data_IF_228992995012
#
_entry.id   IF_228992995012
#
_cell.length_a   1.000
_cell.length_b   1.000
_cell.length_c   1.000
_cell.angle_alpha   90.00
_cell.angle_beta   90.00
_cell.angle_gamma   90.00
#
_symmetry.space_group_name_H-M   'P 1'
#
loop_
_entity.id
_entity.type
_entity.pdbx_description
1 polymer ?
#
# COMPACT_ATOMS: atom_id res chain seq x y z
N UNK A 1 24.77 11.90 12.16
CA UNK A 1 24.19 10.94 12.33
C UNK A 1 24.64 9.35 11.95
N UNK A 2 25.18 8.52 13.65
CA UNK A 2 25.81 7.46 12.86
C UNK A 2 24.65 6.42 12.57
N UNK A 3 24.84 5.47 11.51
CA UNK A 3 23.62 4.80 10.67
C UNK A 3 24.40 3.21 11.22
N UNK A 4 23.68 2.75 12.62
CA UNK A 4 23.63 0.99 13.02
C UNK A 4 22.04 1.17 13.48
N UNK A 5 22.08 -0.34 13.90
CA UNK A 5 20.93 -1.36 14.24
C UNK A 5 19.98 -0.22 15.87
N UNK A 6 20.65 0.71 16.61
CA UNK A 6 20.41 1.55 17.60
C UNK A 6 19.57 2.93 16.92
N UNK A 7 19.66 2.96 15.52
CA UNK A 7 18.72 3.84 14.63
C UNK A 7 17.06 3.95 15.09
N UNK A 8 16.99 2.72 15.50
CA UNK A 8 15.46 2.08 15.57
C UNK A 8 14.80 3.01 17.24
N UNK A 9 15.84 3.33 18.27
CA UNK A 9 15.65 4.04 19.44
C UNK A 9 16.16 5.47 19.02
N UNK A 10 16.31 5.82 17.92
CA UNK A 10 16.71 7.30 18.04
C UNK A 10 15.72 8.10 17.46
N UNK A 11 14.55 8.48 17.86
CA UNK A 11 13.21 9.08 17.10
C UNK A 11 13.72 10.72 17.22
N UNK A 12 14.13 11.16 18.23
CA UNK A 12 14.16 12.74 17.73
C UNK A 12 15.44 13.09 17.13
N UNK A 13 16.39 12.26 16.98
CA UNK A 13 17.31 12.25 16.28
C UNK A 13 17.20 12.31 14.89
N UNK A 14 15.99 11.14 14.70
CA UNK A 14 15.82 11.67 13.52
C UNK A 14 14.88 12.70 13.11
N UNK A 15 14.05 12.90 13.69
CA UNK A 15 13.26 13.84 13.69
C UNK A 15 13.86 15.15 13.43
N UNK A 16 14.57 15.58 14.10
CA UNK A 16 15.62 16.90 13.76
C UNK A 16 17.00 16.57 12.78
N UNK A 17 17.18 15.87 12.29
CA UNK A 17 17.81 15.61 10.93
C UNK A 17 16.51 15.99 9.47
N UNK A 18 15.41 15.26 9.73
CA UNK A 18 14.71 15.59 8.72
C UNK A 18 13.81 16.74 8.60
N UNK A 19 13.97 17.40 9.95
CA UNK A 19 12.99 18.98 9.89
C UNK A 19 14.70 19.91 9.60
N UNK A 20 15.94 19.93 9.76
CA UNK A 20 16.88 20.44 9.32
C UNK A 20 17.26 20.42 7.69
N UNK A 21 16.79 19.23 7.37
CA UNK A 21 16.58 19.10 5.52
C UNK A 21 15.76 19.42 5.07
N UNK A 22 14.15 19.73 5.72
CA UNK A 22 12.92 20.14 5.45
C UNK A 22 13.32 22.18 5.22
N UNK A 23 13.92 22.02 6.26
CA UNK A 23 14.26 23.85 6.40
C UNK A 23 15.53 24.23 5.35
N UNK A 24 16.09 23.30 4.90
CA UNK A 24 16.74 23.36 4.26
C UNK A 24 16.31 23.31 2.48
N UNK A 25 15.47 22.73 2.17
CA UNK A 25 14.81 22.08 0.93
C UNK A 25 13.82 23.38 0.74
N UNK A 26 13.39 23.71 1.65
CA UNK A 26 11.75 24.55 1.81
C UNK A 26 12.65 25.89 1.65
N UNK A 27 14.24 26.46 1.91
CA UNK A 27 14.55 27.39 1.18
C UNK A 27 15.18 27.82 -0.04
N UNK A 28 15.47 26.62 -0.94
CA UNK A 28 15.37 26.39 -1.87
C UNK A 28 14.38 26.60 -2.78
N UNK A 29 13.30 25.65 -2.52
CA UNK A 29 12.24 25.86 -3.18
C UNK A 29 11.48 26.86 -3.26
N UNK A 30 11.26 27.70 -2.38
CA UNK A 30 10.87 28.95 -1.95
C UNK A 30 11.43 29.94 -2.61
N UNK A 31 12.46 30.06 -3.72
CA UNK A 31 13.70 30.51 -4.55
C UNK A 31 13.18 30.30 -5.92
N UNK A 32 12.71 29.05 -5.89
CA UNK A 32 11.83 28.66 -7.58
C UNK A 32 10.40 28.59 -7.99
N UNK A 33 9.41 29.10 -6.69
CA UNK A 33 8.28 29.18 -6.68
C UNK A 33 7.82 29.77 -6.17
N UNK A 34 7.02 30.55 -6.73
CA UNK A 34 6.11 31.45 -6.03
C UNK A 34 5.03 31.12 -4.77
N UNK A 35 4.93 32.29 -3.63
CA UNK A 35 3.96 31.28 -2.77
C UNK A 35 2.51 31.53 -3.45
N UNK A 36 2.35 31.88 -4.67
CA UNK A 36 0.66 31.09 -5.29
C UNK A 36 0.77 29.88 -5.85
N UNK A 37 1.90 29.04 -6.08
CA UNK A 37 2.15 28.16 -6.45
C UNK A 37 2.52 26.80 -5.69
N UNK A 38 1.79 27.05 -4.43
CA UNK A 38 1.47 26.18 -3.02
C UNK A 38 1.41 24.68 -3.37
N UNK A 39 0.86 24.44 -4.70
CA UNK A 39 0.84 22.88 -4.88
C UNK A 39 2.45 22.46 -5.49
N UNK A 40 3.12 23.31 -6.27
CA UNK A 40 4.17 22.91 -6.80
C UNK A 40 5.39 23.34 -5.54
N UNK A 41 5.28 23.74 -4.61
CA UNK A 41 6.20 23.94 -3.11
C UNK A 41 5.69 22.19 -2.66
N UNK A 42 4.55 21.95 -2.15
CA UNK A 42 3.66 21.12 -1.56
C UNK A 42 4.03 19.80 -2.43
N UNK A 43 4.13 19.67 -3.68
CA UNK A 43 5.13 18.24 -4.29
C UNK A 43 6.55 18.45 -4.37
N UNK A 44 7.19 19.52 -4.42
CA UNK A 44 8.72 19.41 -4.85
C UNK A 44 9.68 18.86 -2.95
N UNK A 45 8.27 19.28 -1.87
CA UNK A 45 9.35 18.90 -0.64
C UNK A 45 8.72 17.94 -0.23
N UNK A 46 7.58 17.05 -0.75
CA UNK A 46 7.52 15.77 -0.49
C UNK A 46 8.35 14.88 -1.03
N UNK A 47 8.82 15.02 -2.49
CA UNK A 47 9.58 13.79 -3.04
C UNK A 47 11.20 14.18 -2.22
N UNK A 48 11.75 15.78 -2.05
CA UNK A 48 12.49 15.89 -1.82
C UNK A 48 13.12 15.10 -0.19
N UNK A 49 12.13 15.39 0.32
CA UNK A 49 12.26 14.43 1.77
C UNK A 49 11.74 13.10 1.20
N UNK A 50 11.49 12.58 0.79
CA UNK A 50 11.15 10.92 0.12
C UNK A 50 12.16 10.29 -0.35
N UNK A 51 12.91 11.49 -1.41
CA UNK A 51 14.71 11.10 -1.92
C UNK A 51 15.43 10.96 -0.94
N UNK A 52 15.59 12.12 0.56
CA UNK A 52 16.68 11.73 1.61
C UNK A 52 16.37 10.70 1.96
N UNK A 53 15.12 10.00 2.65
CA UNK A 53 14.70 9.20 3.62
C UNK A 53 14.67 7.61 2.11
N UNK A 54 14.63 7.71 1.36
CA UNK A 54 15.23 6.54 0.75
C UNK A 54 16.72 6.66 0.49
N UNK A 55 17.66 7.65 0.29
CA UNK A 55 18.96 7.81 0.33
C UNK A 55 19.46 6.87 2.12
N UNK A 56 18.49 7.39 2.79
CA UNK A 56 19.02 7.13 4.14
C UNK A 56 19.07 5.42 4.37
N UNK A 57 18.03 5.08 3.84
CA UNK A 57 17.36 3.28 4.28
C UNK A 57 18.46 2.69 3.15
N UNK A 58 18.84 3.00 2.05
CA UNK A 58 19.53 2.55 1.29
C UNK A 58 21.23 2.43 1.63
N UNK A 59 21.80 3.14 2.97
CA UNK A 59 22.79 3.36 3.57
C UNK A 59 22.73 2.35 4.81
N UNK A 60 21.74 2.82 4.91
CA UNK A 60 21.34 1.52 6.69
C UNK A 60 21.47 0.09 6.02
N UNK A 61 20.62 -0.31 4.81
CA UNK A 61 21.09 -1.61 4.03
C UNK A 61 21.92 -2.24 3.88
N UNK A 62 23.06 -0.98 3.34
CA UNK A 62 24.34 -1.29 3.33
C UNK A 62 24.93 -1.46 4.15
N UNK A 63 24.70 -1.59 5.61
CA UNK A 63 25.51 -0.85 6.17
C UNK A 63 24.89 -2.42 7.31
N UNK A 64 23.48 -2.66 7.35
CA UNK A 64 22.44 -3.72 7.37
C UNK A 64 23.42 -5.53 6.85
N UNK A 65 23.81 -5.12 5.63
CA UNK A 65 24.36 -6.23 5.05
C UNK A 65 25.87 -6.26 5.20
N UNK A 66 26.39 -5.58 5.64
CA UNK A 66 27.80 -5.59 6.09
C UNK A 66 27.64 -6.56 7.48
N UNK A 67 27.05 -5.96 8.45
CA UNK A 67 26.84 -6.34 10.07
C UNK A 67 26.20 -7.84 10.04
N UNK A 68 25.12 -8.57 9.06
CA UNK A 68 24.51 -9.12 8.53
C UNK A 68 23.49 -9.27 9.94
N UNK A 69 22.85 -7.96 9.82
CA UNK A 69 21.54 -8.28 10.42
C UNK A 69 19.91 -8.92 10.11
N UNK A 70 19.00 -9.49 11.01
CA UNK A 70 18.24 -9.98 10.91
C UNK A 70 16.95 -8.78 9.95
N UNK A 71 16.09 -8.84 9.47
CA UNK A 71 14.82 -8.66 8.94
C UNK A 71 14.08 -7.96 10.07
N UNK A 72 14.14 -8.57 11.35
CA UNK A 72 13.50 -7.60 12.02
C UNK A 72 14.16 -6.73 12.52
N UNK A 73 15.60 -6.51 13.06
CA UNK A 73 16.46 -5.72 13.34
C UNK A 73 16.21 -4.32 11.80
N UNK A 74 16.67 -4.85 10.61
CA UNK A 74 16.46 -3.99 9.52
C UNK A 74 14.68 -3.54 9.61
N UNK A 75 13.63 -4.33 9.41
CA UNK A 75 12.65 -3.64 9.84
C UNK A 75 12.31 -2.70 11.11
N UNK A 76 12.56 -2.86 12.10
CA UNK A 76 12.17 -2.04 13.56
C UNK A 76 13.36 -0.37 13.05
N UNK A 77 14.66 -0.76 12.22
CA UNK A 77 15.27 0.39 11.64
C UNK A 77 14.41 1.55 10.77
N UNK A 78 13.49 0.94 9.87
CA UNK A 78 12.92 0.88 8.76
C UNK A 78 12.04 1.85 8.90
N UNK A 79 11.27 1.24 9.90
CA UNK A 79 10.10 1.73 10.62
C UNK A 79 10.17 2.90 11.31
N UNK A 80 11.36 2.70 12.08
CA UNK A 80 11.72 4.58 12.73
C UNK A 80 11.73 5.61 11.58
N UNK A 81 12.75 5.27 10.83
CA UNK A 81 12.72 6.26 9.72
C UNK A 81 11.79 6.53 8.66
N UNK A 82 10.75 5.85 8.34
CA UNK A 82 9.85 6.40 7.67
C UNK A 82 8.31 6.73 8.26
N UNK A 83 8.82 6.16 9.84
CA UNK A 83 7.75 7.53 10.59
C UNK A 83 8.31 8.97 10.88
N UNK A 84 9.67 8.70 11.19
CA UNK A 84 10.27 10.18 11.52
C UNK A 84 9.87 11.05 10.33
N UNK A 85 10.12 10.62 9.10
CA UNK A 85 10.03 11.20 7.78
C UNK A 85 8.74 11.50 7.58
N UNK A 86 7.35 10.67 7.63
CA UNK A 86 6.18 10.71 7.76
C UNK A 86 5.88 12.12 8.14
N UNK A 87 6.08 12.15 9.59
CA UNK A 87 5.84 13.47 10.71
C UNK A 87 6.41 14.27 10.22
N UNK A 88 7.30 14.73 9.60
CA UNK A 88 8.22 15.64 8.76
C UNK A 88 7.63 16.30 7.87
N UNK A 89 7.27 15.09 6.73
CA UNK A 89 6.73 15.14 5.19
C UNK A 89 5.09 16.01 5.56
N UNK A 90 4.34 15.56 6.80
CA UNK A 90 3.33 16.03 7.04
C UNK A 90 3.51 17.42 7.54
N UNK A 91 4.05 17.81 8.42
CA UNK A 91 4.53 19.41 9.09
C UNK A 91 4.92 19.96 7.85
N UNK A 92 5.88 19.96 7.04
CA UNK A 92 6.57 20.43 5.74
C UNK A 92 5.73 20.88 4.65
N UNK A 93 4.32 19.96 4.24
CA UNK A 93 3.33 20.01 3.36
C UNK A 93 2.68 21.22 4.45
N UNK A 94 1.97 21.05 5.49
CA UNK A 94 1.22 21.73 5.85
C UNK A 94 1.93 22.85 6.14
N UNK A 95 2.80 23.12 6.73
CA UNK A 95 3.36 24.72 6.27
C UNK A 95 3.04 25.88 5.21
N UNK A 96 3.12 24.67 4.09
CA UNK A 96 3.43 25.33 2.82
C UNK A 96 1.86 25.77 2.23
N UNK A 97 0.74 24.33 2.16
CA UNK A 97 0.11 24.34 1.83
C UNK A 97 -0.95 23.67 3.08
N UNK A 98 -1.86 24.12 3.83
CA UNK A 98 -2.16 23.56 5.36
C UNK A 98 -3.63 22.22 4.78
N UNK A 99 -3.65 21.69 5.71
CA UNK A 99 -4.15 20.49 5.28
C UNK A 99 -6.16 20.33 5.66
N UNK A 100 -6.44 20.42 4.52
CA UNK A 100 -8.45 20.66 4.77
C UNK A 100 -8.42 19.12 5.11
N UNK A 101 -9.49 18.81 5.62
CA UNK A 101 -10.04 17.19 5.93
C UNK A 101 -9.66 15.96 4.45
N UNK A 102 -10.36 16.53 3.43
CA UNK A 102 -10.42 15.37 2.67
C UNK A 102 -9.18 15.17 1.87
N UNK A 103 -8.30 16.53 1.95
CA UNK A 103 -6.65 16.20 1.77
C UNK A 103 -5.73 15.41 2.54
N UNK A 104 -6.35 15.59 3.99
CA UNK A 104 -5.50 14.99 4.82
C UNK A 104 -6.01 13.18 4.86
N UNK A 105 -7.39 13.32 5.19
CA UNK A 105 -7.95 11.80 5.26
C UNK A 105 -6.94 11.06 3.74
N UNK A 106 -6.93 11.61 2.93
CA UNK A 106 -6.56 10.80 1.16
C UNK A 106 -5.46 10.74 1.95
N UNK A 107 -4.05 11.40 2.34
CA UNK A 107 -2.91 11.95 2.57
C UNK A 107 -2.73 10.58 3.97
N UNK A 108 -3.33 10.45 5.21
CA UNK A 108 -2.90 9.63 6.01
C UNK A 108 -3.31 7.88 5.48
N UNK A 109 -4.60 7.89 4.21
CA UNK A 109 -4.35 6.49 4.10
C UNK A 109 -3.39 6.48 2.95
N UNK A 110 -2.94 7.23 1.90
CA UNK A 110 -1.53 6.74 1.47
C UNK A 110 -0.18 6.49 1.90
N UNK A 111 -0.25 6.92 3.20
CA UNK A 111 0.74 6.93 4.08
C UNK A 111 0.99 5.68 4.60
N UNK A 112 0.04 5.20 5.17
CA UNK A 112 -0.71 3.84 6.05
C UNK A 112 -0.16 2.80 4.80
N UNK A 113 -0.46 2.52 3.71
CA UNK A 113 -0.45 1.45 2.85
C UNK A 113 1.03 0.72 2.95
N UNK A 114 1.85 1.87 2.43
CA UNK A 114 3.29 1.69 2.27
C UNK A 114 4.34 0.78 3.55
N UNK A 115 3.72 1.75 4.36
CA UNK A 115 4.03 1.42 6.12
C UNK A 115 3.70 -0.11 6.22
N UNK A 116 2.69 -0.45 6.30
CA UNK A 116 2.36 -1.53 6.58
C UNK A 116 2.89 -2.75 5.13
N UNK A 117 3.26 -2.74 4.59
CA UNK A 117 4.15 -3.12 3.72
C UNK A 117 5.36 -3.28 4.06
N UNK A 118 6.09 -2.42 4.62
CA UNK A 118 7.50 -3.07 5.27
C UNK A 118 7.66 -4.46 6.03
N UNK A 119 6.51 -4.80 6.61
CA UNK A 119 6.25 -5.73 7.71
C UNK A 119 6.85 -6.84 6.32
N UNK A 120 6.12 -6.88 5.23
CA UNK A 120 6.11 -8.03 4.02
C UNK A 120 7.52 -7.72 3.72
N UNK A 121 8.12 -6.47 2.97
CA UNK A 121 9.30 -6.51 2.86
C UNK A 121 10.79 -7.19 3.51
N UNK A 122 10.27 -6.39 4.94
CA UNK A 122 11.25 -7.71 5.91
C UNK A 122 10.96 -8.66 6.63
N UNK A 123 10.30 -9.36 6.63
CA UNK A 123 9.53 -10.57 6.83
C UNK A 123 9.60 -11.32 7.99
N UNK A 124 9.58 -11.80 9.32
CA UNK A 124 10.15 -12.31 10.11
C UNK A 124 9.97 -14.18 9.94
N UNK A 125 8.69 -13.97 9.44
CA UNK A 125 8.12 -15.64 8.70
C UNK A 125 8.62 -15.73 7.31
N UNK A 126 8.69 -16.92 7.15
CA UNK A 126 9.23 -17.11 5.67
C UNK A 126 7.91 -17.24 4.56
N UNK A 127 7.92 -16.01 4.34
CA UNK A 127 6.96 -15.71 2.92
C UNK A 127 8.20 -15.10 2.11
N UNK A 128 7.39 -15.07 0.33
CA UNK A 128 8.09 -15.04 -0.39
C UNK A 128 7.14 -13.84 -1.29
N UNK A 129 7.57 -12.62 -1.97
CA UNK A 129 7.09 -11.74 -2.58
C UNK A 129 7.03 -12.71 -3.87
N UNK A 130 6.07 -12.39 -4.96
CA UNK A 130 5.45 -12.47 -6.54
C UNK A 130 5.47 -11.35 -7.29
N UNK A 131 5.34 -11.62 -8.13
CA UNK A 131 4.73 -10.95 -9.54
C UNK A 131 3.42 -11.25 -9.61
N UNK A 132 2.21 -10.83 -9.79
CA UNK A 132 1.19 -11.58 -10.19
C UNK A 132 1.54 -11.70 -12.00
N UNK A 133 0.38 -12.64 -12.50
CA UNK A 133 0.33 -12.66 -14.11
C UNK A 133 -0.26 -11.47 -14.83
N UNK A 134 0.00 -11.27 -15.62
CA UNK A 134 -1.07 -10.18 -16.68
C UNK A 134 -2.11 -10.50 -16.87
N UNK A 135 -3.32 -9.90 -17.25
CA UNK A 135 -4.17 -10.19 -17.25
C UNK A 135 -4.36 -10.70 -18.90
N UNK A 136 -3.89 -9.96 -19.57
CA UNK A 136 -3.46 -10.52 -21.07
C UNK A 136 -3.12 -12.04 -21.45
N UNK A 137 -1.78 -12.72 -20.25
CA UNK A 137 -1.52 -13.87 -20.29
C UNK A 137 -2.63 -14.73 -19.54
N UNK A 138 -3.34 -14.45 -17.74
CA UNK A 138 -3.99 -15.34 -17.92
C UNK A 138 -5.58 -15.06 -19.50
N UNK A 139 -5.58 -14.41 -19.97
CA UNK A 139 -6.94 -14.55 -20.80
C UNK A 139 -6.27 -15.50 -22.40
N UNK A 140 -4.81 -14.90 -22.83
CA UNK A 140 -4.42 -15.90 -23.13
C UNK A 140 -4.45 -17.70 -23.15
N UNK A 141 -4.02 -17.69 -21.71
CA UNK A 141 -4.21 -19.06 -21.38
C UNK A 141 -5.58 -19.92 -21.10
N UNK A 142 -6.58 -18.59 -20.84
CA UNK A 142 -8.11 -19.76 -20.56
C UNK A 142 -8.58 -19.70 -22.25
N UNK A 143 -8.04 -18.83 -23.37
CA UNK A 143 -8.64 -19.46 -24.10
C UNK A 143 -7.60 -20.11 -25.30
N UNK A 144 -6.61 -20.76 -25.08
CA UNK A 144 -5.64 -21.37 -25.19
C UNK A 144 -6.38 -23.00 -24.72
N UNK A 145 -6.77 -22.69 -23.38
CA UNK A 145 -7.27 -24.05 -22.90
C UNK A 145 -8.75 -24.31 -23.50
N UNK A 146 -9.80 -23.37 -23.72
CA UNK A 146 -11.10 -23.34 -24.40
C UNK A 146 -10.96 -23.64 -25.74
N UNK A 147 -9.61 -23.35 -26.72
CA UNK A 147 -9.38 -23.70 -27.86
C UNK A 147 -8.76 -25.55 -28.01
N UNK A 148 -8.06 -26.26 -27.35
CA UNK A 148 -7.78 -26.90 -27.07
C UNK A 148 -8.69 -28.13 -26.58
N UNK A 149 -9.53 -27.68 -25.59
CA UNK A 149 -11.19 -28.27 -25.23
C UNK A 149 -11.90 -28.36 -26.64
N UNK A 150 -12.31 -27.57 -27.33
CA UNK A 150 -12.81 -27.46 -28.70
C UNK A 150 -12.27 -28.19 -29.37
N UNK A 151 -10.92 -28.33 -29.73
CA UNK A 151 -10.16 -29.15 -30.73
C UNK A 151 -10.50 -30.71 -30.72
N UNK A 152 -10.64 -31.15 -29.37
CA UNK A 152 -10.56 -32.40 -28.86
C UNK A 152 -12.04 -32.93 -29.20
N UNK A 153 -13.52 -31.75 -29.33
CA UNK A 153 -14.75 -32.31 -29.25
C UNK A 153 -14.75 -33.34 -30.60
N UNK A 154 -15.53 -34.09 -30.26
CA UNK A 154 -16.12 -35.44 -31.74
C UNK A 154 -17.23 -34.46 -32.37
N UNK A 155 -17.17 -33.26 -32.86
CA UNK A 155 -17.66 -32.61 -34.13
C UNK A 155 -17.19 -32.47 -35.33
N UNK A 156 -17.79 -31.86 -36.28
CA UNK A 156 -17.21 -31.14 -37.69
C UNK A 156 -16.59 -29.80 -37.33
N UNK A 157 -15.26 -30.12 -38.21
CA UNK A 157 -14.33 -28.89 -38.30
C UNK A 157 -15.37 -27.57 -38.32
N UNK A 158 -16.33 -27.45 -39.29
CA UNK A 158 -17.13 -25.77 -39.32
C UNK A 158 -17.63 -25.75 -37.87
N UNK A 159 -17.89 -26.70 -37.09
CA UNK A 159 -19.18 -26.54 -35.91
C UNK A 159 -17.99 -25.82 -34.78
N UNK A 160 -16.38 -26.78 -35.12
CA UNK A 160 -15.49 -26.16 -34.10
C UNK A 160 -15.04 -24.64 -34.17
N UNK A 161 -14.98 -24.28 -35.60
CA UNK A 161 -14.73 -23.01 -36.19
C UNK A 161 -15.65 -21.98 -35.68
N UNK A 162 -16.83 -22.13 -35.31
CA UNK A 162 -18.08 -21.71 -35.21
C UNK A 162 -17.65 -21.53 -33.65
N UNK A 163 -18.06 -21.96 -33.16
CA UNK A 163 -17.51 -22.25 -31.33
C UNK A 163 -16.56 -21.40 -31.37
N UNK A 164 -15.65 -21.58 -31.62
CA UNK A 164 -14.65 -20.76 -31.52
C UNK A 164 -14.72 -19.21 -31.65
N UNK A 165 -15.02 -18.87 -32.62
CA UNK A 165 -15.71 -17.74 -33.14
C UNK A 165 -16.80 -16.80 -32.30
N UNK A 166 -17.36 -17.94 -31.49
CA UNK A 166 -18.65 -17.28 -30.61
C UNK A 166 -18.10 -17.03 -29.16
N UNK A 167 -16.74 -18.11 -29.00
CA UNK A 167 -15.98 -17.79 -27.93
C UNK A 167 -15.31 -16.48 -27.99
N UNK A 168 -14.88 -15.68 -29.39
CA UNK A 168 -14.17 -14.22 -29.40
C UNK A 168 -14.87 -13.24 -29.34
N UNK A 169 -16.54 -13.65 -29.68
CA UNK A 169 -17.36 -12.39 -29.66
C UNK A 169 -17.69 -12.33 -28.19
N UNK A 170 -17.83 -13.39 -27.30
CA UNK A 170 -18.14 -13.05 -25.56
C UNK A 170 -16.89 -12.63 -25.06
N UNK A 171 -15.60 -12.71 -25.35
CA UNK A 171 -14.31 -11.90 -24.89
C UNK A 171 -14.23 -10.58 -25.73
N UNK A 172 -14.91 -10.45 -26.56
CA UNK A 172 -14.22 -9.12 -27.29
C UNK A 172 -15.60 -8.07 -26.62
N UNK A 173 -17.00 -8.79 -26.11
CA UNK A 173 -17.39 -7.78 -25.47
C UNK A 173 -16.73 -7.67 -23.72
N UNK A 174 -16.08 -8.80 -23.27
CA UNK A 174 -15.73 -8.66 -21.48
C UNK A 174 -13.91 -7.72 -21.88
N UNK A 175 -13.79 -7.39 -22.73
CA UNK A 175 -12.04 -6.92 -23.27
C UNK A 175 -12.29 -5.73 -23.54
N UNK A 176 -13.50 -4.50 -22.78
CA UNK A 176 -13.71 -3.41 -23.46
C UNK A 176 -12.57 -2.44 -22.20
N UNK A 177 -12.66 -2.84 -21.43
CA UNK A 177 -11.40 -2.44 -20.39
C UNK A 177 -10.46 -2.90 -20.47
N UNK A 178 -9.04 -2.49 -19.92
CA UNK A 178 -7.84 -2.67 -19.33
C UNK A 178 -8.38 -2.96 -17.89
N UNK A 179 -8.07 -3.94 -17.99
CA UNK A 179 -8.15 -5.20 -16.33
C UNK A 179 -6.55 -5.31 -15.67
N UNK A 180 -6.79 -4.45 -14.73
CA UNK A 180 -5.00 -4.84 -13.79
C UNK A 180 -5.36 -5.66 -13.15
N UNK A 181 -4.77 -6.95 -12.85
CA UNK A 181 -4.57 -7.94 -11.89
C UNK A 181 -3.92 -7.75 -10.48
N UNK A 182 -2.71 -6.64 -10.66
CA UNK A 182 -1.85 -6.51 -9.94
C UNK A 182 -2.15 -5.43 -8.88
N UNK A 183 -2.89 -6.19 -7.75
CA UNK A 183 -2.72 -5.43 -6.72
C UNK A 183 -1.86 -4.72 -5.56
N UNK A 184 -1.91 -4.34 -4.38
CA UNK A 184 -1.07 -3.50 -3.50
C UNK A 184 -0.10 -4.72 -3.57
N UNK A 185 0.01 -6.10 -2.60
CA UNK A 185 1.01 -6.54 -2.21
C UNK A 185 0.60 -8.43 -2.67
N UNK A 186 1.55 -8.78 -3.41
CA UNK A 186 1.40 -10.19 -3.46
C UNK A 186 2.29 -11.15 -2.77
N UNK A 187 2.20 -12.29 -1.90
CA UNK A 187 3.24 -13.12 -1.99
C UNK A 187 2.35 -14.61 -1.26
N UNK A 188 3.88 -15.49 -0.88
CA UNK A 188 3.37 -16.85 -1.03
C UNK A 188 3.35 -16.94 1.07
N UNK A 189 3.38 -17.67 1.32
CA UNK A 189 3.28 -18.39 2.65
C UNK A 189 2.76 -19.66 2.69
N UNK A 190 3.28 -20.91 3.03
CA UNK A 190 3.26 -22.36 3.14
C UNK A 190 2.62 -22.83 2.10
N UNK A 191 2.98 -22.72 0.57
CA UNK A 191 2.71 -22.76 -0.75
C UNK A 191 1.51 -22.38 -1.17
N UNK A 192 0.58 -21.00 -0.19
CA UNK A 192 -0.68 -20.71 -0.27
C UNK A 192 -0.13 -19.59 -1.00
N UNK A 193 -0.73 -18.85 -2.24
CA UNK A 193 -0.75 -17.79 -3.00
C UNK A 193 -1.84 -16.63 -2.19
N UNK A 194 -1.34 -15.19 -1.81
CA UNK A 194 -2.04 -14.20 -1.41
C UNK A 194 -1.84 -13.20 -2.18
N UNK A 195 -3.18 -12.79 -2.71
CA UNK A 195 -2.72 -11.17 -3.36
C UNK A 195 -3.59 -10.28 -2.61
N UNK A 196 -3.35 -8.82 -2.24
CA UNK A 196 -3.77 -7.95 -1.05
C UNK A 196 -3.88 -6.72 -1.48
N UNK A 197 -5.15 -6.40 -1.34
CA UNK A 197 -5.56 -4.59 -1.72
C UNK A 197 -5.80 -4.25 -0.41
N UNK A 198 -4.97 -3.24 -0.21
CA UNK A 198 -4.79 -1.76 0.95
C UNK A 198 -5.92 -1.23 1.06
N UNK A 199 -7.04 -0.58 1.78
CA UNK A 199 -8.13 0.22 1.94
C UNK A 199 -7.51 1.39 3.09
N UNK A 200 -7.25 2.57 2.68
CA UNK A 200 -7.60 3.34 4.44
C UNK A 200 -9.21 3.32 5.03
N UNK A 201 -9.95 3.02 4.21
CA UNK A 201 -11.33 3.05 4.64
C UNK A 201 -12.27 3.27 3.35
N UNK A 202 -14.05 2.81 3.87
CA UNK A 202 -14.21 3.22 2.58
C UNK A 202 -15.61 4.58 2.28
N UNK A 203 -15.56 5.09 1.56
CA UNK A 203 -16.36 6.57 1.50
C UNK A 203 -17.61 6.16 0.76
N UNK A 204 -18.29 7.16 0.76
CA UNK A 204 -19.90 6.77 -0.03
C UNK A 204 -20.21 7.01 -1.06
N UNK A 205 -19.02 7.10 -1.94
CA UNK A 205 -18.78 7.39 -3.45
C UNK A 205 -17.51 5.86 -3.61
N UNK A 206 -17.50 4.57 -3.25
CA UNK A 206 -17.18 3.22 -3.48
C UNK A 206 -17.70 2.30 -4.60
N UNK A 207 -18.23 2.42 -5.34
CA UNK A 207 -19.14 1.82 -6.42
C UNK A 207 -18.01 1.23 -7.31
N UNK A 208 -17.75 1.98 -7.94
CA UNK A 208 -17.15 1.57 -9.06
C UNK A 208 -15.35 0.74 -8.12
N UNK A 209 -14.78 1.16 -7.51
CA UNK A 209 -13.97 0.36 -7.08
C UNK A 209 -14.33 -0.96 -6.56
N UNK A 210 -15.60 -1.19 -6.02
CA UNK A 210 -15.94 -2.32 -5.23
C UNK A 210 -16.21 -3.41 -5.89
N UNK A 211 -16.80 -2.72 -7.68
CA UNK A 211 -17.40 -3.86 -8.52
C UNK A 211 -16.04 -4.24 -8.88
N UNK A 212 -15.13 -3.47 -9.38
CA UNK A 212 -13.62 -3.77 -9.65
C UNK A 212 -12.61 -4.69 -8.83
N UNK A 213 -12.74 -4.36 -7.46
CA UNK A 213 -12.48 -5.62 -6.52
C UNK A 213 -13.03 -6.93 -6.59
N UNK A 214 -14.49 -6.72 -7.03
CA UNK A 214 -15.00 -8.30 -7.05
C UNK A 214 -14.83 -8.75 -8.50
N UNK A 215 -14.44 -8.08 -9.50
CA UNK A 215 -13.64 -8.33 -10.85
C UNK A 215 -12.96 -8.92 -10.24
N UNK A 216 -11.67 -8.26 -9.98
CA UNK A 216 -10.25 -8.96 -10.08
C UNK A 216 -10.33 -10.25 -8.84
N UNK A 217 -10.63 -10.25 -7.51
CA UNK A 217 -10.97 -11.37 -6.98
C UNK A 217 -11.91 -12.48 -7.54
N UNK A 218 -13.05 -12.50 -8.31
CA UNK A 218 -13.24 -13.37 -8.92
C UNK A 218 -12.45 -14.33 -10.10
N UNK A 219 -11.61 -13.20 -11.02
CA UNK A 219 -10.55 -13.61 -11.96
C UNK A 219 -9.75 -14.67 -11.44
N UNK A 220 -9.07 -14.29 -10.03
CA UNK A 220 -8.19 -14.85 -9.29
C UNK A 220 -8.89 -16.14 -8.41
N UNK A 221 -9.98 -16.46 -8.32
CA UNK A 221 -10.78 -17.71 -8.11
C UNK A 221 -10.67 -18.68 -9.24
N UNK A 222 -10.78 -18.53 -10.30
CA UNK A 222 -10.75 -18.99 -11.52
C UNK A 222 -9.40 -19.33 -11.74
N UNK A 223 -8.42 -18.62 -11.17
CA UNK A 223 -7.23 -19.52 -11.53
C UNK A 223 -6.82 -20.45 -10.81
N UNK A 224 -5.80 -21.37 -11.78
CA UNK A 224 -5.42 -22.95 -11.00
C UNK A 224 -4.29 -22.92 -9.55
N UNK A 225 -3.94 -21.63 -9.64
CA UNK A 225 -2.36 -21.68 -8.39
C UNK A 225 -3.36 -21.03 -6.82
N UNK A 226 -5.11 -21.61 -6.41
CA UNK A 226 -5.75 -21.38 -5.69
C UNK A 226 -5.54 -20.11 -5.14
N UNK A 227 -5.59 -19.04 -5.42
CA UNK A 227 -5.31 -17.44 -4.99
C UNK A 227 -6.51 -17.40 -3.76
N UNK A 228 -5.41 -17.07 -2.72
CA UNK A 228 -6.47 -16.30 -1.54
C UNK A 228 -6.23 -14.60 -1.85
N UNK A 229 -7.98 -14.66 -1.57
CA UNK A 229 -7.38 -12.50 -1.76
C UNK A 229 -8.07 -11.90 -0.29
N UNK A 230 -7.42 -11.24 0.04
CA UNK A 230 -7.33 -10.86 1.43
C UNK A 230 -7.55 -8.93 1.18
N UNK A 231 -7.90 -8.56 1.95
CA UNK A 231 -8.94 -7.27 1.83
C UNK A 231 -8.31 -6.40 3.57
N UNK A 232 -7.04 -5.34 3.03
CA UNK A 232 -6.55 -4.89 4.96
C UNK A 232 -7.24 -3.45 4.59
N UNK A 233 -8.38 -3.23 5.83
CA UNK A 233 -8.75 -1.81 6.26
C UNK A 233 -8.16 -1.27 7.06
N UNK A 234 -7.75 0.34 7.08
CA UNK A 234 -7.18 1.04 8.31
C UNK A 234 -8.51 0.95 9.20
N UNK A 235 -9.39 1.39 8.58
CA UNK A 235 -10.81 1.88 9.07
C UNK A 235 -11.57 0.74 10.18
N UNK A 236 -11.52 1.35 11.50
CA UNK A 236 -12.34 0.54 12.30
C UNK A 236 -13.96 0.51 11.67
N UNK A 237 -14.40 1.43 11.90
CA UNK A 237 -15.95 1.64 11.25
C UNK A 237 -16.06 1.48 9.28
N UNK A 238 -16.85 0.79 8.85
CA UNK A 238 -17.04 0.31 7.24
C UNK A 238 -18.47 0.43 7.19
N UNK A 239 -18.51 0.61 5.48
CA UNK A 239 -19.91 1.03 5.36
C UNK A 239 -20.57 -0.10 4.26
N UNK A 240 -21.72 -0.25 3.94
CA UNK A 240 -22.12 -1.06 2.62
C UNK A 240 -21.36 -1.97 2.07
N UNK A 241 -20.14 -1.17 1.46
CA UNK A 241 -19.22 -1.27 0.51
C UNK A 241 -18.43 -2.68 1.03
N UNK A 242 -17.62 -2.69 1.99
CA UNK A 242 -16.71 -3.21 2.61
C UNK A 242 -17.65 -4.46 2.90
N UNK A 243 -18.52 -4.16 3.85
CA UNK A 243 -19.85 -5.70 3.77
C UNK A 243 -19.93 -6.11 2.48
N UNK A 244 -20.51 -6.00 1.28
CA UNK A 244 -20.41 -6.69 0.15
C UNK A 244 -19.30 -7.52 -0.16
N UNK A 245 -17.90 -6.67 0.22
CA UNK A 245 -16.71 -7.39 -0.12
C UNK A 245 -16.63 -8.85 0.49
N UNK A 246 -16.73 -8.31 2.20
CA UNK A 246 -16.61 -9.14 2.71
C UNK A 246 -17.75 -10.50 2.83
N UNK A 247 -18.89 -10.17 2.42
CA UNK A 247 -19.91 -11.42 2.61
C UNK A 247 -19.77 -12.30 1.01
N UNK A 248 -19.00 -11.29 -0.06
CA UNK A 248 -19.43 -11.98 -1.29
C UNK A 248 -18.91 -13.42 -0.86
N UNK A 249 -17.85 -13.64 0.06
CA UNK A 249 -17.21 -15.14 -0.24
C UNK A 249 -16.08 -15.33 -0.88
N UNK A 250 -15.43 -14.47 -1.73
CA UNK A 250 -14.18 -13.87 -2.81
C UNK A 250 -13.17 -13.43 -1.82
N UNK A 251 -13.56 -12.05 -0.80
CA UNK A 251 -12.71 -11.33 -0.07
C UNK A 251 -12.36 -12.44 1.18
N UNK A 252 -11.37 -12.36 1.86
CA UNK A 252 -10.98 -12.30 3.24
C UNK A 252 -11.06 -10.97 3.92
N UNK A 253 -11.63 -10.28 4.15
CA UNK A 253 -11.71 -8.87 5.02
C UNK A 253 -11.69 -8.81 5.97
N UNK A 254 -10.37 -7.81 6.85
CA UNK A 254 -10.33 -7.49 8.17
C UNK A 254 -9.98 -5.69 8.27
N UNK A 255 -10.28 -5.37 9.08
CA UNK A 255 -10.74 -3.79 9.23
C UNK A 255 -9.94 -3.38 10.52
N UNK A 256 -9.37 -2.02 11.13
CA UNK A 256 -8.40 -1.84 11.98
C UNK A 256 -8.09 -2.92 12.49
N UNK A 257 -8.26 -3.32 13.97
CA UNK A 257 -6.91 -4.03 14.98
C UNK A 257 -7.36 -5.39 14.25
N UNK A 258 -7.89 -6.01 13.54
CA UNK A 258 -7.97 -7.32 12.57
C UNK A 258 -7.50 -7.41 11.47
N UNK A 259 -7.26 -6.32 10.83
CA UNK A 259 -5.92 -6.06 9.66
C UNK A 259 -4.33 -6.24 10.34
N UNK A 260 -4.00 -5.29 11.30
CA UNK A 260 -2.78 -5.77 11.99
C UNK A 260 -2.45 -6.80 12.79
N UNK A 261 -3.82 -7.54 12.98
CA UNK A 261 -3.49 -9.12 13.77
C UNK A 261 -2.91 -10.06 12.52
N UNK A 262 -3.72 -9.61 11.40
CA UNK A 262 -3.31 -10.81 9.95
C UNK A 262 -2.04 -10.34 9.16
N UNK A 263 -1.73 -8.83 9.48
CA UNK A 263 -0.14 -8.71 8.91
C UNK A 263 0.96 -9.30 10.22
N UNK A 264 0.78 -9.40 11.05
CA UNK A 264 1.08 -10.00 12.33
C UNK A 264 1.19 -11.26 12.12
N UNK A 265 0.35 -12.15 11.77
CA UNK A 265 0.41 -13.48 11.89
C UNK A 265 0.95 -13.86 10.25
N UNK A 266 0.60 -13.12 9.53
CA UNK A 266 1.39 -13.37 7.88
C UNK A 266 3.34 -12.99 7.47
N UNK A 267 3.36 -11.73 8.46
CA UNK A 267 4.88 -11.47 8.45
C UNK A 267 5.53 -11.70 9.65
N UNK A 268 4.74 -12.44 10.76
CA UNK A 268 5.72 -12.92 11.91
C UNK A 268 6.02 -11.26 12.97
N UNK A 269 5.45 -10.36 12.75
CA UNK A 269 5.68 -9.02 13.28
C UNK A 269 4.96 -8.16 13.45
N UNK A 270 4.74 -7.82 14.85
CA UNK A 270 3.52 -7.13 15.72
C UNK A 270 3.99 -5.65 15.46
N UNK A 271 3.18 -5.17 14.00
CA UNK A 271 3.08 -3.71 14.01
C UNK A 271 2.25 -3.40 14.61
N UNK A 272 1.01 -3.63 15.78
CA UNK A 272 0.24 -2.64 16.29
C UNK A 272 1.13 -2.42 17.22
N UNK A 273 1.94 -3.32 18.14
CA UNK A 273 2.57 -2.98 19.46
C UNK A 273 3.63 -2.13 18.69
N UNK A 274 3.70 -1.93 17.91
CA UNK A 274 5.15 -1.16 17.52
C UNK A 274 4.69 0.24 17.03
N UNK A 275 3.33 0.45 16.84
CA UNK A 275 2.73 1.64 16.56
C UNK A 275 2.14 2.57 17.63
N UNK A 276 1.40 1.52 18.83
CA UNK A 276 1.49 1.85 20.08
C UNK A 276 3.05 2.44 21.14
N UNK A 277 3.48 1.87 20.58
CA UNK A 277 5.35 1.88 21.59
C UNK A 277 5.86 3.28 20.88
N UNK A 278 5.55 3.56 19.64
CA UNK A 278 6.84 4.35 19.61
C UNK A 278 6.17 5.65 18.57
N UNK A 279 4.94 5.85 18.06
CA UNK A 279 3.80 6.77 17.48
C UNK A 279 3.03 7.55 18.88
N UNK A 280 3.67 8.76 18.45
CA UNK A 280 2.55 9.82 19.35
C UNK A 280 3.02 11.14 18.83
N UNK A 281 1.53 11.09 17.13
CA UNK A 281 1.44 12.30 16.48
C UNK A 281 1.45 13.84 17.06
N UNK A 282 1.05 13.76 18.49
CA UNK A 282 0.50 15.16 18.39
C UNK A 282 2.04 15.39 19.35
N UNK A 283 2.45 14.86 20.18
CA UNK A 283 3.64 15.41 20.13
C UNK A 283 4.84 15.24 19.57
N UNK A 284 5.20 14.19 18.43
CA UNK A 284 5.99 14.32 17.85
C UNK A 284 6.08 15.35 16.73
N UNK A 285 4.94 15.83 16.55
CA UNK A 285 4.56 16.93 15.38
C UNK A 285 4.85 18.12 16.16
N UNK A 286 5.79 19.51 15.12
CA UNK A 286 5.90 20.63 15.66
C UNK A 286 4.72 21.82 16.17
N UNK A 287 4.73 22.60 16.88
CA UNK A 287 3.70 23.70 17.51
C UNK A 287 2.51 24.35 16.82
N UNK A 288 3.30 24.31 15.58
CA UNK A 288 1.97 24.80 14.44
C UNK A 288 1.32 23.79 13.73
N UNK A 289 1.92 22.72 13.64
CA UNK A 289 1.38 21.75 12.59
C UNK A 289 0.17 21.26 13.90
N UNK A 290 0.32 20.87 15.10
CA UNK A 290 -0.14 19.99 15.90
C UNK A 290 -1.58 21.41 16.28
N UNK A 291 -1.28 22.58 16.03
CA UNK A 291 -2.40 23.57 16.29
C UNK A 291 -3.33 23.32 15.18
N UNK A 292 -2.95 23.65 14.06
CA UNK A 292 -3.51 23.28 12.83
C UNK A 292 -4.57 22.41 12.84
N UNK A 293 -3.88 21.20 13.18
CA UNK A 293 -4.80 19.62 13.18
C UNK A 293 -5.67 19.67 14.54
N UNK A 294 -5.21 20.68 15.76
CA UNK A 294 -6.15 20.48 16.88
C UNK A 294 -7.77 21.29 16.10
N UNK A 295 -7.54 22.22 15.60
CA UNK A 295 -8.57 23.35 15.35
C UNK A 295 -9.56 23.33 14.35
N UNK A 296 -8.68 21.96 13.03
CA UNK A 296 -9.60 21.63 12.19
C UNK A 296 -10.45 20.24 12.60
N UNK A 297 -9.61 19.54 13.90
CA UNK A 297 -10.56 18.20 14.14
C UNK A 297 -9.86 17.10 13.24
N UNK A 298 -8.62 17.09 12.45
CA UNK A 298 -8.00 16.39 11.84
C UNK A 298 -7.11 15.21 12.64
N UNK A 299 -6.86 15.34 13.06
CA UNK A 299 -5.91 14.65 14.82
C UNK A 299 -6.45 12.93 14.88
N UNK A 300 -7.82 12.54 14.78
CA UNK A 300 -9.03 11.79 14.60
C UNK A 300 -8.86 10.79 13.29
N UNK A 301 -7.89 11.32 11.98
CA UNK A 301 -7.44 11.04 11.02
C UNK A 301 -6.32 9.62 11.14
N UNK A 302 -5.33 10.16 11.87
CA UNK A 302 -3.85 9.61 12.44
C UNK A 302 -4.12 8.18 13.49
N UNK A 303 -5.50 8.00 13.41
CA UNK A 303 -5.28 6.39 13.92
C UNK A 303 -4.53 5.61 12.98
N UNK A 304 -3.98 5.17 13.56
CA UNK A 304 -2.95 3.45 12.83
C UNK A 304 -2.87 2.46 14.16
#
# INVERSE_FOLDING_TARGET
MNIDKNIKNKKQELLSYFRDRATEFLTQIKTKFADTQSDKRARAINEALNQTKNNLITTLLQQAEKDKWTNQEKLEAILMITYCNIVVMIESRNSVRPYEYMDFSRRVGELWDPFCKLCFYYPVNNISLFVPPLFSEVKKKMTDEITDYIDNLTISDEEKQELKRYYDKVWSLVSSGEIQLELDLHFSHNDQKYVVDFKSGFGSNEKGNTNRLLLVATIYQNLDDNYKCLLFVRAQENNSYFNTLKNSGIWEAYCGNEAYQKISEYSGYNLKQWTETNIDWASDFNAETTQHLTNNNLLQYLLW
#
